data_IF_869844754280
#
_entry.id   IF_869844754280
#
_cell.length_a   1.000
_cell.length_b   1.000
_cell.length_c   1.000
_cell.angle_alpha   90.00
_cell.angle_beta   90.00
_cell.angle_gamma   90.00
#
_symmetry.space_group_name_H-M   'P 1'
#
loop_
_entity.id
_entity.type
_entity.pdbx_description
1 polymer ?
#
# COMPACT_ATOMS: atom_id res chain seq x y z
N UNK A 1 0.79 -4.04 14.51
CA UNK A 1 1.48 -2.83 14.16
C UNK A 1 2.45 -2.48 12.92
N UNK A 2 2.12 -1.76 11.98
CA UNK A 2 3.08 -1.56 11.02
C UNK A 2 4.40 -0.73 11.62
N UNK A 3 5.65 -1.29 10.84
CA UNK A 3 7.01 -0.79 11.72
C UNK A 3 7.59 -0.13 10.45
N UNK A 4 7.42 -0.76 8.98
CA UNK A 4 7.57 -0.21 8.08
C UNK A 4 7.24 -0.17 6.52
N UNK A 5 7.28 0.55 5.76
CA UNK A 5 6.44 0.55 4.18
C UNK A 5 7.52 0.55 3.49
N UNK A 6 7.10 0.54 2.34
CA UNK A 6 8.39 0.66 1.00
C UNK A 6 7.56 0.34 -0.52
N UNK A 7 7.39 1.17 -1.21
CA UNK A 7 7.22 1.17 -2.66
C UNK A 7 7.67 0.33 -3.02
N UNK A 8 6.94 -0.93 -3.87
CA UNK A 8 7.69 -1.55 -4.91
C UNK A 8 9.39 -2.44 -4.56
N UNK A 9 9.15 -2.83 -3.61
CA UNK A 9 11.03 -3.33 -2.81
C UNK A 9 11.30 -4.37 -4.58
N UNK A 10 12.50 -4.53 -4.44
CA UNK A 10 13.18 -6.02 -4.95
C UNK A 10 12.32 -6.96 -4.66
N UNK A 11 11.96 -8.25 -5.09
CA UNK A 11 11.59 -9.73 -3.87
C UNK A 11 12.58 -9.60 -2.93
N UNK A 12 14.02 -9.46 -3.27
CA UNK A 12 14.91 -9.54 -2.07
C UNK A 12 15.11 -8.86 -0.71
N UNK A 13 14.79 -7.55 -1.34
CA UNK A 13 14.60 -6.54 -0.36
C UNK A 13 13.42 -6.28 0.15
N UNK A 14 12.40 -6.98 0.09
CA UNK A 14 10.89 -7.12 0.53
C UNK A 14 11.19 -7.22 2.14
N UNK A 15 10.45 -6.45 3.12
CA UNK A 15 10.64 -6.55 4.68
C UNK A 15 9.43 -7.49 4.81
N UNK A 16 8.64 -8.26 4.60
CA UNK A 16 7.93 -9.11 4.54
C UNK A 16 7.19 -9.23 3.55
N UNK A 17 6.27 -10.70 3.60
CA UNK A 17 5.12 -10.91 2.36
C UNK A 17 3.63 -10.36 2.51
N UNK A 18 3.60 -9.40 3.10
CA UNK A 18 2.84 -8.67 3.70
C UNK A 18 2.66 -7.17 1.85
N UNK A 19 1.24 -7.23 0.97
CA UNK A 19 1.07 -6.47 0.50
C UNK A 19 0.30 -5.48 0.74
N UNK A 20 0.78 -4.17 0.69
CA UNK A 20 -0.54 -3.16 0.77
C UNK A 20 -1.83 -2.94 -0.42
N UNK A 21 -3.29 -3.32 0.13
CA UNK A 21 -4.34 -3.71 -0.58
C UNK A 21 -4.76 -2.09 -1.09
N UNK A 22 -4.12 -1.41 -1.27
CA UNK A 22 -4.70 0.55 -1.61
C UNK A 22 -6.11 0.79 -0.61
N UNK A 23 -5.82 0.07 0.53
CA UNK A 23 -7.32 0.85 0.85
C UNK A 23 -7.26 1.49 2.62
N UNK A 24 -6.95 2.41 2.60
CA UNK A 24 -6.89 3.20 3.63
C UNK A 24 -7.69 3.79 4.83
N UNK A 25 -7.67 4.05 5.94
CA UNK A 25 -8.56 5.31 6.73
C UNK A 25 -7.56 6.24 7.42
N UNK A 26 -7.48 7.42 7.17
CA UNK A 26 -6.47 8.36 7.76
C UNK A 26 -7.53 9.23 8.40
N UNK A 27 -6.07 9.91 9.50
CA UNK A 27 -6.62 10.98 10.12
C UNK A 27 -5.92 12.45 9.36
N UNK A 28 -6.30 13.66 9.43
CA UNK A 28 -6.03 14.56 8.63
C UNK A 28 -4.50 14.95 8.94
N UNK A 29 -3.56 14.27 9.30
CA UNK A 29 -2.17 14.64 9.61
C UNK A 29 -1.74 13.88 8.36
N UNK A 30 -2.45 13.09 7.40
CA UNK A 30 -1.76 12.19 6.37
C UNK A 30 -1.51 13.12 5.34
N UNK A 31 -1.94 14.62 5.12
CA UNK A 31 -2.02 15.36 4.24
C UNK A 31 -0.90 16.59 4.21
N UNK A 32 -0.64 16.68 5.58
CA UNK A 32 0.79 17.02 6.23
C UNK A 32 1.89 16.30 5.60
N UNK A 33 1.57 15.19 5.86
CA UNK A 33 3.02 14.06 5.36
C UNK A 33 3.17 13.87 3.54
N UNK A 34 1.85 14.29 3.26
CA UNK A 34 2.02 14.20 1.83
C UNK A 34 2.47 15.70 1.37
N UNK A 35 2.36 16.20 1.94
CA UNK A 35 3.07 17.91 1.37
C UNK A 35 4.64 18.38 1.65
N UNK A 36 5.32 17.09 2.32
CA UNK A 36 6.30 16.79 2.53
C UNK A 36 7.54 16.14 1.34
N UNK A 37 6.36 14.55 1.32
CA UNK A 37 6.93 13.95 0.56
C UNK A 37 7.93 14.86 -0.92
N UNK A 38 8.94 14.18 -1.55
CA UNK A 38 9.00 14.43 -2.97
C UNK A 38 8.89 13.41 -3.69
N UNK A 39 8.25 13.92 -4.93
CA UNK A 39 8.12 12.51 -6.32
C UNK A 39 9.37 11.58 -6.47
N UNK A 40 8.88 10.71 -7.01
CA UNK A 40 9.64 9.62 -7.03
C UNK A 40 10.50 9.84 -8.73
N UNK A 41 11.43 8.64 -8.62
CA UNK A 41 11.91 8.66 -10.12
C UNK A 41 11.02 8.81 -11.22
N UNK A 42 10.04 8.63 -10.87
CA UNK A 42 8.67 8.19 -12.32
C UNK A 42 7.94 9.20 -11.84
N UNK A 43 8.37 10.65 -11.27
CA UNK A 43 7.47 11.78 -11.15
C UNK A 43 6.15 11.70 -10.35
N UNK A 44 6.09 10.81 -9.36
CA UNK A 44 4.57 10.11 -8.93
C UNK A 44 5.05 10.39 -7.18
N UNK A 45 4.57 10.88 -6.43
CA UNK A 45 4.12 11.82 -4.86
C UNK A 45 3.47 10.23 -4.77
N UNK A 46 4.19 9.09 -3.45
CA UNK A 46 4.04 7.86 -3.37
C UNK A 46 3.37 7.74 -1.78
N UNK A 47 2.32 7.11 -1.67
CA UNK A 47 1.61 7.20 -0.47
C UNK A 47 2.08 6.48 0.83
N UNK A 48 2.99 5.63 0.32
CA UNK A 48 3.90 4.33 0.97
C UNK A 48 4.98 5.43 1.55
N UNK A 49 5.16 6.78 1.27
CA UNK A 49 6.60 7.33 1.71
C UNK A 49 5.83 8.27 2.98
N UNK A 50 4.94 9.05 2.43
CA UNK A 50 4.16 9.58 3.49
C UNK A 50 4.15 8.61 4.61
N UNK A 51 2.85 7.53 4.66
CA UNK A 51 2.54 6.44 5.55
C UNK A 51 4.22 6.75 6.21
N UNK A 52 5.43 6.31 5.75
CA UNK A 52 6.88 5.60 6.43
C UNK A 52 6.80 7.04 6.78
N UNK A 53 6.81 8.09 6.89
CA UNK A 53 7.18 9.40 7.23
C UNK A 53 6.44 9.95 8.98
N UNK A 54 5.28 8.97 8.67
CA UNK A 54 4.08 9.25 9.89
C UNK A 54 4.19 7.95 10.91
N UNK A 55 4.48 7.08 10.69
CA UNK A 55 5.83 5.80 11.06
C UNK A 55 6.74 6.42 11.91
N UNK A 56 7.81 6.94 10.93
CA UNK A 56 8.79 7.54 11.24
C UNK A 56 9.05 8.64 12.55
N UNK A 57 7.69 9.01 12.70
CA UNK A 57 7.63 9.58 13.54
C UNK A 57 6.40 9.67 14.83
N UNK A 58 6.37 8.03 15.09
CA UNK A 58 6.34 7.47 16.58
C UNK A 58 4.89 7.70 15.91
N UNK A 59 4.28 7.96 14.77
CA UNK A 59 2.62 7.22 14.75
C UNK A 59 2.19 6.15 14.85
N UNK A 60 0.88 5.88 15.28
CA UNK A 60 0.82 4.63 15.59
C UNK A 60 -0.36 4.08 14.03
N UNK A 61 0.46 2.99 13.62
CA UNK A 61 -0.31 2.86 12.25
C UNK A 61 -0.53 1.03 12.26
N UNK A 62 -2.10 0.91 12.09
CA UNK A 62 -2.18 -0.41 12.12
C UNK A 62 -3.02 -0.96 10.79
N UNK A 63 -2.93 -2.41 10.65
CA UNK A 63 -3.40 -3.19 9.69
C UNK A 63 -4.40 -3.94 9.74
N UNK A 64 -4.94 -4.27 8.69
CA UNK A 64 -6.10 -5.54 9.11
C UNK A 64 -5.67 -6.34 8.11
N UNK A 65 -5.74 -7.67 8.04
CA UNK A 65 -5.57 -8.70 6.77
C UNK A 65 -6.50 -9.30 6.26
N UNK A 66 -7.09 -8.93 5.29
CA UNK A 66 -7.96 -9.48 3.96
C UNK A 66 -7.39 -10.44 3.23
N UNK A 67 -8.66 -11.95 3.32
CA UNK A 67 -8.33 -12.88 2.37
C UNK A 67 -8.05 -12.94 1.56
N UNK A 68 -8.99 -12.24 0.75
CA UNK A 68 -8.87 -12.08 -0.67
C UNK A 68 -8.75 -10.52 -1.30
N UNK A 69 -7.75 -10.13 -2.29
CA UNK A 69 -7.37 -9.14 -3.28
C UNK A 69 -7.06 -9.13 -4.15
N UNK A 70 -7.71 -8.80 -5.24
CA UNK A 70 -7.15 -9.00 -6.78
C UNK A 70 -7.11 -7.53 -6.70
N UNK A 71 -5.73 -6.83 -7.51
CA UNK A 71 -5.73 -5.86 -8.33
C UNK A 71 -5.73 -5.82 -9.63
N UNK A 72 -6.80 -5.44 -10.54
CA UNK A 72 -7.48 -5.39 -11.46
C UNK A 72 -6.48 -4.54 -12.66
N UNK A 73 -5.61 -4.46 -12.66
CA UNK A 73 -4.52 -3.81 -13.16
C UNK A 73 -4.45 -4.32 -14.56
N UNK A 74 -4.60 -5.67 -14.67
CA UNK A 74 -3.72 -6.58 -15.90
C UNK A 74 -5.51 -7.70 -16.75
N UNK A 75 -5.55 -7.73 -17.94
CA UNK A 75 -6.35 -8.53 -18.74
C UNK A 75 -6.32 -9.81 -17.77
N UNK A 76 -4.81 -10.20 -17.51
CA UNK A 76 -5.20 -11.29 -17.09
C UNK A 76 -5.93 -11.18 -15.47
N UNK A 77 -5.59 -10.84 -14.67
CA UNK A 77 -5.66 -10.49 -13.49
C UNK A 77 -7.35 -10.21 -13.45
N UNK A 78 -7.96 -9.27 -14.46
CA UNK A 78 -9.41 -9.48 -14.73
C UNK A 78 -9.99 -10.77 -15.46
N UNK A 79 -9.38 -11.34 -15.90
CA UNK A 79 -10.13 -12.63 -16.08
C UNK A 79 -10.00 -13.32 -14.58
N UNK A 80 -9.00 -13.46 -13.85
CA UNK A 80 -9.67 -14.33 -12.50
C UNK A 80 -10.72 -13.94 -11.96
N UNK A 81 -10.93 -12.87 -11.62
CA UNK A 81 -12.09 -12.38 -11.45
C UNK A 81 -13.55 -12.77 -11.79
N UNK A 82 -13.65 -12.83 -12.63
CA UNK A 82 -14.81 -13.56 -13.21
C UNK A 82 -15.14 -15.05 -12.85
N UNK A 83 -13.84 -15.72 -13.09
CA UNK A 83 -13.80 -17.27 -12.54
C UNK A 83 -13.80 -17.14 -11.23
N UNK A 84 -13.56 -16.00 -9.96
CA UNK A 84 -13.60 -15.85 -8.78
C UNK A 84 -15.00 -15.99 -8.53
N UNK A 85 -16.36 -15.28 -9.63
CA UNK A 85 -17.50 -14.61 -8.96
C UNK A 85 -18.43 -15.64 -9.16
N UNK A 86 -17.70 -17.05 -10.21
CA UNK A 86 -18.47 -17.96 -9.81
C UNK A 86 -19.02 -19.54 -8.86
N UNK A 87 -17.84 -18.97 -8.01
CA UNK A 87 -17.51 -20.13 -6.70
C UNK A 87 -17.80 -18.89 -5.74
N UNK A 88 -18.56 -18.41 -5.73
CA UNK A 88 -18.83 -17.35 -3.89
C UNK A 88 -20.57 -17.52 -4.35
#
# INVERSE_FOLDING_TARGET
>A
RVIDIVEKPKPEEAPSKLGDAGIHVFEPVIFDAISRIKPSVRNEYQLTDAIKMLVKAGRTVVFKKIHLHIDVGTLRDWWKTLHLIDYM
#
